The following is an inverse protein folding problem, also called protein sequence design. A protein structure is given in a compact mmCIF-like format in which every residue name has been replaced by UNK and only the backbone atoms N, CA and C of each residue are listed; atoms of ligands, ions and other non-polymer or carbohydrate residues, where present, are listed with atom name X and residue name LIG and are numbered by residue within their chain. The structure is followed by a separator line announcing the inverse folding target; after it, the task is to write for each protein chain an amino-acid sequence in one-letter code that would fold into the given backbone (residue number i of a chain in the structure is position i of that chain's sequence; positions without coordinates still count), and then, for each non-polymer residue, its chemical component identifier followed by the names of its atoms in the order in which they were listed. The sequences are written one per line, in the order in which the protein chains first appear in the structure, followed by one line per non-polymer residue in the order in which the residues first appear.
data_IF_533291962276
#
_entry.id   IF_533291962276
#
_cell.length_a   1.000
_cell.length_b   1.000
_cell.length_c   1.000
_cell.angle_alpha   90.00
_cell.angle_beta   90.00
_cell.angle_gamma   90.00
#
_symmetry.space_group_name_H-M   'P 1'
#
loop_
_entity.id
_entity.type
_entity.pdbx_description
1 polymer ?
#
# COMPACT_ATOMS: atom_id res chain seq x y z
N UNK A 1 1.01 8.27 -22.04
CA UNK A 1 1.23 8.24 -21.96
C UNK A 1 1.25 7.27 -21.65
N UNK A 2 1.17 7.11 -20.83
CA UNK A 2 1.29 5.47 -20.25
C UNK A 2 0.38 5.69 -18.87
N UNK A 3 -0.36 4.54 -19.14
CA UNK A 3 -1.53 4.34 -17.76
C UNK A 3 -0.61 3.26 -16.65
N UNK A 4 -0.97 3.52 -15.68
CA UNK A 4 -0.35 2.28 -14.71
C UNK A 4 -1.09 1.68 -14.91
N UNK A 5 -0.57 0.11 -14.82
CA UNK A 5 -1.06 -1.31 -14.49
C UNK A 5 -0.90 -1.57 -13.12
N UNK A 6 -2.37 -1.18 -12.86
CA UNK A 6 -2.36 -1.85 -11.03
C UNK A 6 -3.13 -3.33 -11.33
N UNK A 7 -2.26 -4.21 -10.83
CA UNK A 7 -3.12 -5.53 -10.36
C UNK A 7 -3.10 -5.95 -9.16
N UNK A 8 -4.44 -5.99 -8.84
CA UNK A 8 -4.87 -6.60 -7.18
C UNK A 8 -5.15 -7.97 -6.94
N UNK A 9 -4.62 -8.71 -6.06
CA UNK A 9 -4.72 -9.70 -6.08
C UNK A 9 -4.99 -9.72 -4.81
N UNK A 10 -5.88 -11.08 -4.26
CA UNK A 10 -6.83 -12.31 -3.22
C UNK A 10 -7.36 -10.71 -2.62
N UNK A 11 -8.14 -9.86 -3.28
CA UNK A 11 -8.93 -8.66 -2.56
C UNK A 11 -10.12 -9.58 -1.75
N UNK A 12 -10.63 -10.53 -2.19
CA UNK A 12 -11.36 -10.92 -1.33
C UNK A 12 -11.14 -11.32 -0.05
N UNK A 13 -9.87 -11.24 0.43
CA UNK A 13 -9.48 -11.32 1.69
C UNK A 13 -9.78 -10.18 2.31
N UNK A 14 -9.91 -8.97 1.46
CA UNK A 14 -10.00 -7.89 2.62
C UNK A 14 -11.93 -7.93 3.00
N UNK A 15 -12.65 -8.00 2.15
CA UNK A 15 -13.76 -8.16 1.85
C UNK A 15 -14.46 -9.47 2.95
N UNK A 16 -13.47 -10.21 3.18
CA UNK A 16 -13.81 -11.68 4.22
C UNK A 16 -13.69 -11.19 5.83
N UNK A 17 -12.52 -10.33 5.88
CA UNK A 17 -12.40 -9.72 7.20
C UNK A 17 -12.90 -8.49 8.04
N UNK A 18 -13.39 -7.79 6.52
CA UNK A 18 -14.36 -6.84 7.23
C UNK A 18 -15.30 -6.88 5.86
N UNK A 19 -16.57 -7.54 6.37
CA UNK A 19 -17.56 -7.58 4.75
C UNK A 19 -17.65 -5.84 4.97
N UNK A 20 -18.18 -4.93 5.70
CA UNK A 20 -18.86 -3.93 5.82
C UNK A 20 -17.28 -3.01 4.64
N UNK A 21 -16.45 -3.23 4.45
CA UNK A 21 -15.08 -2.57 3.36
C UNK A 21 -16.06 -2.47 1.82
N UNK A 22 -16.16 -1.04 2.24
CA UNK A 22 -17.54 -0.36 0.77
C UNK A 22 -17.22 -0.03 -0.65
N UNK A 23 -15.53 0.09 -0.50
CA UNK A 23 -14.67 0.62 -1.70
C UNK A 23 -14.70 -0.50 -3.26
N UNK A 24 -15.01 -0.39 -4.05
CA UNK A 24 -14.78 -1.81 -4.69
C UNK A 24 -13.57 -1.70 -5.37
N UNK A 25 -13.33 -3.02 -6.08
CA UNK A 25 -12.02 -2.90 -6.91
C UNK A 25 -11.91 -2.35 -7.70
N UNK A 26 -12.38 -1.80 -8.38
CA UNK A 26 -12.42 -0.99 -9.73
C UNK A 26 -12.57 0.41 -9.31
N UNK A 27 -13.27 0.58 -8.71
CA UNK A 27 -13.13 2.44 -7.51
C UNK A 27 -11.55 2.53 -7.48
N UNK A 28 -10.94 1.46 -6.50
CA UNK A 28 -9.60 1.46 -6.11
C UNK A 28 -8.72 1.63 -7.24
N UNK A 29 -8.64 0.92 -8.30
CA UNK A 29 -8.49 0.86 -9.27
C UNK A 29 -7.88 2.40 -9.75
N UNK A 30 -9.42 2.36 -10.37
CA UNK A 30 -9.55 4.17 -11.10
C UNK A 30 -8.83 5.48 -10.25
N UNK A 31 -8.77 5.16 -9.08
CA UNK A 31 -8.54 6.20 -8.14
C UNK A 31 -6.77 6.26 -7.44
N UNK A 32 -6.47 5.07 -7.90
CA UNK A 32 -4.73 4.87 -7.55
C UNK A 32 -4.42 5.05 -9.32
N UNK A 33 -4.53 5.21 -10.24
CA UNK A 33 -4.55 5.54 -11.21
C UNK A 33 -4.14 6.87 -11.54
N UNK A 34 -5.44 7.56 -10.99
CA UNK A 34 -5.45 9.18 -11.17
C UNK A 34 -4.31 9.67 -10.25
N UNK A 35 -4.47 9.21 -8.78
CA UNK A 35 -3.59 10.12 -8.20
C UNK A 35 -1.86 10.37 -8.52
N UNK A 36 -1.65 9.05 -9.07
CA UNK A 36 -0.45 8.43 -9.31
C UNK A 36 -0.13 8.79 -10.95
N UNK A 37 -1.21 9.49 -11.32
CA UNK A 37 -0.73 9.30 -12.96
C UNK A 37 0.40 10.43 -13.37
N UNK A 38 0.93 11.32 -12.79
CA UNK A 38 1.63 11.69 -13.50
C UNK A 38 3.45 11.35 -12.78
N UNK A 39 3.32 9.86 -11.67
CA UNK A 39 4.56 9.74 -11.75
C UNK A 39 4.81 8.75 -12.48
N UNK A 40 6.47 8.49 -12.45
CA UNK A 40 7.06 7.31 -13.31
C UNK A 40 6.72 6.12 -13.20
N UNK A 41 5.13 5.84 -12.52
CA UNK A 41 4.59 4.55 -12.04
C UNK A 41 4.37 3.90 -13.33
N UNK A 42 4.87 2.45 -13.79
CA UNK A 42 4.27 1.87 -15.22
C UNK A 42 3.61 0.57 -14.74
N UNK A 43 3.92 -0.28 -13.81
CA UNK A 43 3.24 -1.23 -13.18
C UNK A 43 3.16 -1.51 -11.51
N UNK A 44 2.34 -1.95 -10.78
CA UNK A 44 2.12 -2.19 -9.38
C UNK A 44 1.69 -3.36 -9.36
N UNK A 45 2.14 -4.64 -8.32
CA UNK A 45 1.37 -5.51 -7.93
C UNK A 45 0.83 -5.29 -6.56
N UNK A 46 -0.09 -5.44 -6.57
CA UNK A 46 -0.77 -5.31 -4.93
C UNK A 46 -1.14 -6.80 -4.46
N UNK A 47 -0.60 -7.05 -3.45
CA UNK A 47 -0.79 -8.49 -2.82
C UNK A 47 -1.47 -8.51 -1.60
N UNK A 48 -2.54 -9.05 -1.17
CA UNK A 48 -3.29 -9.43 -0.14
C UNK A 48 -2.91 -10.54 0.28
N UNK A 49 -2.12 -10.91 2.05
CA UNK A 49 -1.57 -11.93 2.38
C UNK A 49 -2.16 -12.23 3.42
N UNK A 50 -2.05 -13.52 4.03
CA UNK A 50 -2.12 -13.72 5.82
C UNK A 50 -0.79 -13.17 6.51
N UNK A 51 -1.12 -12.83 7.42
CA UNK A 51 -0.21 -12.50 8.65
C UNK A 51 1.18 -14.01 8.50
N UNK A 52 0.97 -15.14 8.23
CA UNK A 52 2.11 -16.04 8.11
C UNK A 52 3.03 -15.85 7.13
N UNK A 53 2.21 -15.47 5.94
CA UNK A 53 2.79 -14.48 4.71
C UNK A 53 3.85 -13.70 4.97
N UNK A 54 3.16 -12.69 5.15
CA UNK A 54 4.27 -11.39 5.12
C UNK A 54 4.80 -11.55 6.41
N UNK A 55 5.01 -12.39 7.38
CA UNK A 55 5.85 -12.76 8.14
C UNK A 55 7.02 -13.33 7.83
N UNK A 56 6.79 -14.23 6.88
CA UNK A 56 8.18 -15.18 6.25
C UNK A 56 8.64 -13.96 5.05
N UNK A 57 8.16 -13.16 4.41
CA UNK A 57 8.29 -12.43 3.81
C UNK A 57 9.09 -11.27 4.30
N UNK A 58 8.89 -11.30 5.55
CA UNK A 58 9.35 -10.00 6.62
C UNK A 58 10.58 -10.58 7.07
N UNK A 59 10.48 -11.83 7.16
CA UNK A 59 12.17 -12.32 7.86
C UNK A 59 13.05 -12.61 6.79
N UNK A 60 12.89 -12.93 5.40
CA UNK A 60 13.36 -13.10 4.53
C UNK A 60 14.17 -12.33 3.94
N UNK A 61 13.50 -11.30 3.54
CA UNK A 61 13.92 -9.56 3.04
C UNK A 61 14.33 -8.61 4.10
N UNK A 62 13.77 -8.98 5.16
CA UNK A 62 14.18 -7.61 5.99
C UNK A 62 14.71 -8.28 7.16
N UNK A 63 15.21 -9.41 7.48
CA UNK A 63 15.69 -10.08 8.64
C UNK A 63 14.72 -10.47 10.10
N UNK A 64 13.31 -9.63 9.90
CA UNK A 64 12.47 -9.32 11.36
C UNK A 64 11.65 -10.99 11.27
N UNK A 65 11.84 -11.39 12.22
CA UNK A 65 10.79 -12.42 11.98
C UNK A 65 9.72 -12.19 13.07
N UNK A 66 8.52 -11.13 12.34
CA UNK A 66 7.21 -10.78 12.88
C UNK A 66 6.68 -10.43 11.74
N UNK A 67 5.06 -10.45 11.76
CA UNK A 67 4.18 -10.13 10.63
C UNK A 67 4.30 -8.46 10.74
N UNK A 68 3.50 -8.05 10.09
CA UNK A 68 3.26 -6.59 9.32
C UNK A 68 2.47 -6.50 8.51
N UNK A 69 2.42 -4.90 8.68
CA UNK A 69 1.19 -4.34 8.29
C UNK A 69 1.48 -4.45 6.60
N UNK A 70 2.55 -3.84 5.75
CA UNK A 70 3.02 -3.76 4.44
C UNK A 70 4.38 -3.82 4.24
N UNK A 71 4.73 -4.42 3.00
CA UNK A 71 5.97 -4.59 2.63
C UNK A 71 5.92 -4.42 1.13
N UNK A 72 7.10 -3.81 1.05
CA UNK A 72 7.04 -3.01 -0.82
C UNK A 72 8.15 -3.21 -1.43
N UNK A 73 8.63 -3.95 -2.43
CA UNK A 73 9.74 -4.23 -3.66
C UNK A 73 9.69 -3.30 -4.63
N UNK A 74 11.07 -2.59 -5.10
CA UNK A 74 10.65 -2.66 -6.60
C UNK A 74 11.62 -3.51 -7.26
N UNK A 75 11.16 -3.64 -8.22
CA UNK A 75 11.35 -5.00 -9.41
C UNK A 75 12.44 -4.22 -10.25
N UNK A 76 13.26 -4.76 -10.27
CA UNK A 76 14.65 -4.36 -11.05
C UNK A 76 15.23 -3.03 -10.85
N UNK A 77 15.08 -2.99 -9.40
CA UNK A 77 15.54 -1.48 -9.27
C UNK A 77 15.58 -0.23 -9.62
N UNK A 78 14.40 -0.12 -10.31
CA UNK A 78 13.54 1.17 -10.71
C UNK A 78 12.56 1.45 -10.01
N UNK A 79 12.39 2.56 -10.19
CA UNK A 79 11.01 3.36 -9.69
C UNK A 79 10.19 3.33 -10.50
N UNK A 80 9.95 2.74 -11.36
CA UNK A 80 8.29 2.20 -12.19
C UNK A 80 7.44 1.20 -11.99
N UNK A 81 8.40 0.73 -11.35
CA UNK A 81 7.62 -1.03 -11.41
C UNK A 81 7.38 -1.48 -9.96
N UNK A 82 7.04 -2.18 -9.30
CA UNK A 82 6.95 -3.13 -7.71
C UNK A 82 5.57 -3.79 -7.31
N UNK A 83 6.25 -4.33 -6.04
CA UNK A 83 5.20 -5.08 -5.47
C UNK A 83 4.61 -5.05 -4.16
N UNK A 84 3.40 -4.77 -3.89
CA UNK A 84 3.26 -3.95 -2.31
C UNK A 84 2.37 -5.36 -1.62
N UNK A 85 2.60 -5.62 -0.68
CA UNK A 85 2.01 -7.22 0.04
C UNK A 85 1.60 -5.72 1.67
N UNK A 86 0.03 -6.47 1.18
CA UNK A 86 -0.68 -5.98 2.73
C UNK A 86 -1.01 -6.98 3.32
N UNK A 87 -0.90 -7.26 4.51
CA UNK A 87 -1.90 -8.01 5.36
C UNK A 87 -3.12 -7.99 6.36
N UNK A 88 -4.42 -7.85 5.86
CA UNK A 88 -5.36 -7.79 6.19
C UNK A 88 -5.86 -7.94 7.53
N UNK A 89 -5.34 -8.96 7.75
CA UNK A 89 -5.60 -9.46 9.30
C UNK A 89 -4.71 -8.34 10.11
N UNK A 90 -3.42 -8.37 9.98
CA UNK A 90 -2.56 -7.62 10.79
C UNK A 90 -3.35 -6.13 11.15
N UNK A 91 -3.61 -5.63 9.84
CA UNK A 91 -4.34 -4.56 9.78
C UNK A 91 -5.55 -4.28 10.74
N UNK A 92 -6.48 -5.38 10.47
CA UNK A 92 -7.39 -5.40 11.49
C UNK A 92 -7.36 -5.83 12.93
N UNK A 93 -6.50 -6.05 13.00
CA UNK A 93 -5.92 -6.52 14.87
C UNK A 93 -5.61 -5.15 15.49
N UNK A 94 -4.82 -4.25 14.56
CA UNK A 94 -4.44 -3.19 14.93
C UNK A 94 -5.36 -2.03 15.39
N UNK A 95 -6.43 -2.08 14.03
CA UNK A 95 -7.13 -0.87 13.98
C UNK A 95 -8.52 -1.31 14.09
N UNK A 96 -8.48 -2.21 13.75
CA UNK A 96 -10.48 -3.05 14.21
C UNK A 96 -11.27 -2.27 12.98
N UNK A 97 -12.62 -2.42 12.59
CA UNK A 97 -13.60 -1.39 11.92
C UNK A 97 -13.56 -0.47 11.76
N UNK A 98 -12.93 0.54 12.58
CA UNK A 98 -13.90 1.77 12.52
C UNK A 98 -12.89 2.39 11.62
N UNK A 99 -11.28 2.13 11.59
CA UNK A 99 -10.17 2.70 10.85
C UNK A 99 -9.59 1.87 10.32
N UNK A 100 -10.29 0.94 9.46
CA UNK A 100 -9.31 -0.04 8.45
C UNK A 100 -9.51 -0.21 7.43
N UNK A 101 -11.03 0.72 6.72
CA UNK A 101 -10.91 0.94 5.29
C UNK A 101 -9.90 1.67 5.25
N UNK A 102 -9.71 2.82 5.80
CA UNK A 102 -9.01 3.92 5.68
C UNK A 102 -7.58 3.28 5.96
N UNK A 103 -7.15 2.28 6.30
CA UNK A 103 -5.94 2.16 6.85
C UNK A 103 -5.28 1.34 5.43
N UNK A 104 -6.32 0.26 4.84
CA UNK A 104 -5.93 0.07 3.64
C UNK A 104 -5.53 0.73 2.88
N UNK A 105 -6.43 1.56 2.73
CA UNK A 105 -5.82 2.59 1.42
C UNK A 105 -4.23 3.65 2.17
N UNK A 106 -4.13 3.70 2.86
CA UNK A 106 -3.22 4.53 3.96
C UNK A 106 -2.05 3.42 3.11
N UNK A 107 -2.00 1.98 3.13
CA UNK A 107 -1.04 1.60 3.18
C UNK A 107 -0.59 1.20 1.89
N UNK A 108 -1.66 1.26 0.84
CA UNK A 108 -1.32 1.36 -0.39
C UNK A 108 -0.97 2.11 -1.11
N UNK A 109 -1.10 3.43 -0.85
CA UNK A 109 -0.31 4.68 -1.00
C UNK A 109 0.90 4.82 -0.08
N UNK A 110 1.25 4.30 0.72
CA UNK A 110 2.82 4.46 1.33
C UNK A 110 3.51 3.42 0.68
N UNK A 111 2.68 2.28 0.58
CA UNK A 111 3.96 0.95 -0.26
C UNK A 111 4.59 1.66 -1.37
N UNK A 112 3.45 1.87 -2.18
CA UNK A 112 3.36 2.83 -3.81
C UNK A 112 4.36 3.73 -3.54
N UNK A 113 4.67 5.15 -2.30
CA UNK A 113 5.73 6.08 -2.44
C UNK A 113 7.21 5.18 -1.81
N UNK A 114 6.98 4.47 -1.01
CA UNK A 114 8.35 3.74 -1.40
C UNK A 114 9.08 3.30 -2.57
N UNK A 115 8.18 2.55 -3.34
CA UNK A 115 8.39 2.26 -3.95
C UNK A 115 9.00 3.20 -5.41
N UNK A 116 7.98 4.38 -4.93
CA UNK A 116 8.98 6.05 -6.07
C UNK A 116 9.82 6.56 -5.41
N UNK A 117 10.50 5.77 -4.28
CA UNK A 117 12.38 6.21 -3.84
C UNK A 117 11.82 7.04 -2.56
N UNK A 118 10.62 7.39 -2.14
CA UNK A 118 10.77 8.12 -0.45
C UNK A 118 11.13 7.88 0.15
N UNK A 119 11.80 7.41 0.35
CA UNK A 119 12.45 5.87 1.22
C UNK A 119 13.33 6.54 2.34
N UNK A 120 13.31 6.75 3.82
CA UNK A 120 13.80 7.27 4.43
C UNK A 120 14.50 5.93 5.52
N UNK A 121 14.29 5.42 5.08
CA UNK A 121 14.69 4.68 6.31
C UNK A 121 15.73 4.39 7.37
N UNK A 122 17.01 4.88 6.70
CA UNK A 122 17.53 5.34 7.61
C UNK A 122 17.73 6.68 8.33
N UNK A 123 17.14 7.45 8.20
CA UNK A 123 16.95 8.27 8.60
C UNK A 123 16.24 8.64 9.96
N UNK A 124 17.04 8.65 11.22
CA UNK A 124 16.13 8.75 12.52
C UNK A 124 15.43 10.06 12.61
N UNK A 125 16.19 10.69 11.72
CA UNK A 125 15.93 12.49 11.96
C UNK A 125 14.46 12.87 11.85
N UNK A 126 13.85 11.58 10.86
CA UNK A 126 12.44 12.61 10.64
C UNK A 126 12.10 12.93 9.99
N UNK A 127 12.88 14.21 9.25
CA UNK A 127 12.56 15.13 8.42
C UNK A 127 11.97 14.37 7.23
N UNK A 128 12.60 13.45 6.39
CA UNK A 128 11.69 12.63 5.47
C UNK A 128 10.72 11.83 5.61
N UNK A 129 10.53 11.16 6.71
CA UNK A 129 9.44 10.85 7.43
C UNK A 129 8.42 12.04 7.27
N UNK A 130 8.98 12.78 7.93
CA UNK A 130 7.84 14.14 8.24
C UNK A 130 7.27 14.37 7.04
N UNK A 131 7.99 14.53 5.82
CA UNK A 131 7.51 14.96 4.25
C UNK A 131 7.20 14.08 3.61
N UNK A 132 7.41 12.99 4.10
CA UNK A 132 6.10 11.45 3.06
C UNK A 132 5.10 11.41 4.06
N UNK A 133 4.98 11.46 5.30
CA UNK A 133 3.98 11.71 5.94
C UNK A 133 2.69 12.28 5.11
N UNK A 134 3.17 13.68 5.00
CA UNK A 134 2.52 14.87 4.55
C UNK A 134 1.87 14.45 3.06
N UNK A 135 2.84 13.73 2.46
CA UNK A 135 2.68 13.26 0.75
C UNK A 135 1.34 12.66 0.94
N UNK A 136 1.60 11.47 1.63
CA UNK A 136 0.75 10.31 1.83
C UNK A 136 -0.71 11.09 2.53
N UNK A 137 -0.65 11.58 3.20
CA UNK A 137 -1.96 11.97 3.70
C UNK A 137 -2.47 12.87 2.79
N UNK A 138 -2.22 13.64 2.02
CA UNK A 138 -2.70 14.34 0.48
C UNK A 138 -3.27 13.68 0.05
N UNK A 139 -2.62 12.60 -0.59
CA UNK A 139 -2.76 11.36 -1.52
C UNK A 139 -4.08 10.92 -0.97
N UNK A 140 -4.21 10.04 -0.12
CA UNK A 140 -5.26 9.53 0.63
C UNK A 140 -6.42 9.89 0.41
N UNK A 141 -6.46 11.70 1.41
CA UNK A 141 -7.45 12.73 0.84
C UNK A 141 -7.79 12.57 -0.78
N UNK A 142 -7.66 12.64 -1.28
CA UNK A 142 -7.53 12.61 -2.88
C UNK A 142 -7.92 11.11 -3.52
N UNK A 143 -7.68 10.50 -3.09
CA UNK A 143 -8.13 9.10 -3.42
C UNK A 143 -9.35 8.83 -2.80
N UNK A 144 -10.10 9.21 -1.62
CA UNK A 144 -11.33 8.90 -0.68
C UNK A 144 -12.32 9.73 -1.38
N UNK A 145 -11.79 11.29 -2.01
CA UNK A 145 -12.44 11.74 -2.93
C UNK A 145 -13.51 11.15 -3.96
N UNK A 146 -12.21 10.66 -4.68
CA UNK A 146 -12.49 9.70 -5.97
C UNK A 146 -13.80 8.49 -5.51
N UNK A 147 -13.16 8.06 -4.56
CA UNK A 147 -13.85 6.75 -4.10
C UNK A 147 -14.99 7.02 -3.69
N UNK A 148 -15.40 8.31 -3.16
CA UNK A 148 -16.80 8.30 -2.67
C UNK A 148 -18.23 9.22 -3.43
#
# INVERSE_FOLDING_TARGET
MGKISIDIFNFDTVSDIEPTFNISLEDIKRAYEEIFAESPLDSVNVIFVKSEHIQELNKEYRDIDAPTDVLSFNIEQNSSAGEIYISPEYVYESFQEDAFEEEILRLLIHGTLHILGHDHTESMNDSPNEEMFKIQEELLLKFKKICS
#
